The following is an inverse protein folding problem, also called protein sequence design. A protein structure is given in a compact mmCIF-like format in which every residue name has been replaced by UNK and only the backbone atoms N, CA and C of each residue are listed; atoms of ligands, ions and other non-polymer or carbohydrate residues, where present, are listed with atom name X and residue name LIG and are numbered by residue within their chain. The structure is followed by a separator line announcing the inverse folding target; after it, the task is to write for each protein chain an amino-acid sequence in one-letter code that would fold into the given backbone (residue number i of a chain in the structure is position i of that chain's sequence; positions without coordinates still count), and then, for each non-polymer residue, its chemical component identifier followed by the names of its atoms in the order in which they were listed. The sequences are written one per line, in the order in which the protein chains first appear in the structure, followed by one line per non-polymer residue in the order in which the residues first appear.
data_IF_773575667860
#
_entry.id   IF_773575667860
#
_cell.length_a   1.000
_cell.length_b   1.000
_cell.length_c   1.000
_cell.angle_alpha   90.00
_cell.angle_beta   90.00
_cell.angle_gamma   90.00
#
_symmetry.space_group_name_H-M   'P 1'
#
loop_
_entity.id
_entity.type
_entity.pdbx_description
1 polymer ?
#
# COMPACT_ATOMS: atom_id res chain seq x y z
N UNK A 1 -30.36 25.06 20.65
CA UNK A 1 -29.17 25.13 19.66
C UNK A 1 -28.12 24.01 20.05
N UNK A 2 -28.40 22.75 19.51
CA UNK A 2 -27.34 21.57 19.99
C UNK A 2 -26.08 21.79 19.92
N UNK A 3 -25.47 21.97 21.10
CA UNK A 3 -23.95 22.39 20.42
C UNK A 3 -22.98 21.21 20.94
N UNK A 4 -23.62 19.85 21.03
CA UNK A 4 -23.35 18.73 21.11
C UNK A 4 -23.53 17.59 19.85
N UNK A 5 -22.61 17.18 19.56
CA UNK A 5 -22.71 16.10 18.77
C UNK A 5 -22.17 14.69 19.52
N UNK A 6 -23.08 13.70 19.37
CA UNK A 6 -22.96 12.50 19.65
C UNK A 6 -22.61 11.75 18.39
N UNK A 7 -21.64 10.73 17.88
CA UNK A 7 -22.08 9.79 17.01
C UNK A 7 -21.26 8.40 17.63
N UNK A 8 -22.54 7.40 16.62
CA UNK A 8 -21.87 6.06 16.68
C UNK A 8 -21.84 5.67 15.05
N UNK A 9 -21.29 4.78 15.22
CA UNK A 9 -21.12 4.06 13.67
C UNK A 9 -20.62 2.74 13.91
N UNK A 10 -21.37 1.48 13.36
CA UNK A 10 -21.21 0.38 12.66
C UNK A 10 -21.51 0.07 11.86
N UNK A 11 -20.30 -0.72 11.07
CA UNK A 11 -20.41 -1.05 9.42
C UNK A 11 -19.33 -2.74 9.51
N UNK A 12 -20.28 -3.97 9.18
CA UNK A 12 -20.02 -4.59 8.54
C UNK A 12 -19.62 -4.87 7.47
N UNK A 13 -18.41 -5.14 6.78
CA UNK A 13 -18.39 -5.50 5.35
C UNK A 13 -18.01 -6.66 4.75
N UNK A 14 -18.26 -7.45 4.12
CA UNK A 14 -17.44 -8.61 3.44
C UNK A 14 -17.65 -8.80 1.89
N UNK A 15 -15.92 -8.59 1.86
CA UNK A 15 -15.39 -8.55 0.39
C UNK A 15 -15.08 -10.04 0.01
N UNK A 16 -14.93 -10.37 -1.17
CA UNK A 16 -14.40 -11.66 -1.95
C UNK A 16 -13.12 -10.79 -2.42
N UNK A 17 -11.70 -11.53 -1.38
CA UNK A 17 -10.73 -10.84 -1.70
C UNK A 17 -9.87 -9.62 -2.46
N UNK A 18 -9.02 -9.49 -2.08
CA UNK A 18 -8.15 -8.60 -3.08
C UNK A 18 -7.25 -9.46 -3.51
N UNK A 19 -6.66 -10.18 -4.32
CA UNK A 19 -5.87 -11.31 -4.67
C UNK A 19 -5.02 -10.68 -4.79
N UNK A 20 -3.82 -10.99 -3.88
CA UNK A 20 -2.35 -11.08 -3.65
C UNK A 20 -1.55 -11.05 -5.14
N UNK A 21 -0.50 -9.83 -5.52
CA UNK A 21 0.11 -10.01 -6.86
C UNK A 21 1.48 -10.00 -6.55
N UNK A 22 2.01 -10.76 -7.37
CA UNK A 22 3.25 -10.98 -6.92
C UNK A 22 4.32 -10.84 -8.05
N UNK A 23 4.95 -9.99 -8.46
CA UNK A 23 6.10 -9.81 -9.77
C UNK A 23 6.72 -11.14 -9.93
N UNK A 24 7.09 -11.28 -11.07
CA UNK A 24 7.93 -12.34 -11.59
C UNK A 24 8.64 -12.10 -13.07
N UNK A 25 9.76 -12.65 -13.16
CA UNK A 25 9.98 -12.48 -14.63
C UNK A 25 9.37 -13.30 -15.75
N UNK A 26 9.05 -12.86 -16.68
CA UNK A 26 8.00 -13.62 -17.61
C UNK A 26 8.54 -15.06 -18.29
N UNK A 27 9.71 -15.25 -18.38
CA UNK A 27 10.23 -16.67 -18.54
C UNK A 27 10.81 -17.78 -17.60
N UNK A 28 10.11 -17.17 -16.63
CA UNK A 28 9.97 -18.30 -15.39
C UNK A 28 8.88 -19.01 -15.50
N UNK A 29 7.34 -18.23 -16.35
CA UNK A 29 6.27 -18.86 -16.47
C UNK A 29 5.75 -19.76 -17.31
N UNK A 30 7.03 -20.39 -17.83
CA UNK A 30 6.84 -21.96 -18.28
C UNK A 30 6.46 -21.34 -19.89
N UNK A 31 6.10 -22.24 -21.02
CA UNK A 31 5.48 -22.06 -22.24
C UNK A 31 4.61 -21.64 -22.53
N UNK A 32 4.35 -21.26 -23.38
CA UNK A 32 3.18 -20.18 -23.49
C UNK A 32 2.10 -20.00 -21.99
N UNK A 33 2.62 -18.76 -21.41
CA UNK A 33 1.77 -18.24 -20.30
C UNK A 33 0.66 -17.62 -20.73
N UNK A 34 -0.64 -17.98 -19.98
CA UNK A 34 -2.01 -17.33 -20.54
C UNK A 34 -1.78 -15.75 -19.91
N UNK A 35 -1.66 -14.49 -20.86
CA UNK A 35 -1.35 -13.45 -20.33
C UNK A 35 -2.75 -12.90 -20.37
N UNK A 36 -2.90 -12.18 -19.81
CA UNK A 36 -4.42 -10.71 -19.51
C UNK A 36 -4.23 -9.64 -18.89
N UNK A 37 -4.46 -8.71 -19.66
CA UNK A 37 -4.02 -7.37 -19.26
C UNK A 37 -5.81 -6.98 -17.78
N UNK A 38 -4.92 -6.10 -17.22
CA UNK A 38 -5.68 -5.95 -15.67
C UNK A 38 -6.52 -4.69 -16.00
N UNK A 39 -7.63 -4.59 -15.61
CA UNK A 39 -8.22 -2.94 -15.41
C UNK A 39 -7.26 -1.93 -14.90
N UNK A 40 -7.10 -0.72 -15.48
CA UNK A 40 -5.82 0.01 -14.86
C UNK A 40 -4.46 -0.40 -15.59
N UNK A 41 -3.85 -1.02 -16.04
CA UNK A 41 -2.72 -1.49 -16.37
C UNK A 41 -2.08 -2.59 -16.01
N UNK A 42 -0.91 -3.16 -16.00
CA UNK A 42 -0.28 -4.51 -15.72
C UNK A 42 -0.86 -5.68 -17.21
N UNK A 43 0.05 -6.64 -16.72
CA UNK A 43 -0.38 -8.11 -17.10
C UNK A 43 0.06 -9.23 -16.31
N UNK A 44 -1.10 -9.84 -15.97
CA UNK A 44 -0.64 -11.03 -15.57
C UNK A 44 -1.17 -12.38 -16.11
N UNK A 45 -0.76 -13.81 -15.40
CA UNK A 45 -0.78 -14.93 -15.87
C UNK A 45 -1.65 -15.65 -15.12
N UNK A 46 -3.09 -16.16 -15.62
CA UNK A 46 -3.83 -16.20 -15.69
C UNK A 46 -4.05 -17.82 -15.40
N UNK A 47 -4.32 -18.28 -13.78
CA UNK A 47 -3.88 -19.66 -13.74
C UNK A 47 -2.37 -20.33 -13.46
N UNK A 48 -1.44 -19.28 -13.14
CA UNK A 48 -0.20 -20.06 -12.37
C UNK A 48 -0.25 -20.24 -11.33
N UNK A 49 0.25 -21.05 -10.14
CA UNK A 49 0.88 -20.79 -9.11
C UNK A 49 1.62 -19.73 -8.80
N UNK A 50 1.81 -18.61 -8.09
CA UNK A 50 2.67 -17.79 -7.52
C UNK A 50 3.60 -18.21 -6.89
N UNK A 51 3.97 -19.83 -6.35
CA UNK A 51 5.19 -20.14 -6.13
C UNK A 51 5.36 -21.47 -6.79
N UNK A 52 6.84 -20.99 -7.04
CA UNK A 52 7.57 -21.56 -7.92
C UNK A 52 8.90 -21.76 -7.59
N UNK A 53 9.45 -23.73 -7.37
CA UNK A 53 10.95 -23.38 -7.46
C UNK A 53 11.09 -23.64 -8.74
N UNK A 54 11.99 -22.44 -9.40
CA UNK A 54 12.34 -22.60 -11.07
C UNK A 54 13.44 -22.05 -11.64
N UNK A 55 13.52 -23.47 -12.17
CA UNK A 55 14.75 -22.85 -12.63
C UNK A 55 14.81 -21.95 -13.93
N UNK A 56 15.67 -20.95 -13.79
CA UNK A 56 15.44 -19.76 -15.06
C UNK A 56 17.43 -19.29 -14.98
N UNK A 57 17.43 -19.38 -16.64
CA UNK A 57 18.22 -18.86 -17.56
C UNK A 57 18.69 -17.64 -17.24
N UNK A 58 19.91 -16.91 -17.08
CA UNK A 58 20.67 -15.86 -16.69
C UNK A 58 21.63 -15.70 -17.68
N UNK A 59 21.59 -14.42 -18.21
CA UNK A 59 23.08 -13.85 -19.24
C UNK A 59 23.91 -13.45 -18.22
N UNK A 60 25.16 -13.00 -18.54
CA UNK A 60 26.25 -12.82 -17.85
C UNK A 60 25.64 -11.58 -16.97
N UNK A 61 25.22 -10.54 -17.54
CA UNK A 61 24.94 -9.61 -16.78
C UNK A 61 23.05 -9.61 -15.90
N UNK A 62 22.92 -10.81 -16.02
CA UNK A 62 22.14 -11.63 -14.74
C UNK A 62 20.84 -11.17 -15.34
N UNK A 63 20.39 -10.89 -16.44
CA UNK A 63 19.24 -10.58 -17.37
C UNK A 63 18.62 -12.16 -17.72
N UNK A 64 17.39 -12.05 -17.41
CA UNK A 64 16.83 -13.28 -17.75
C UNK A 64 16.60 -13.45 -19.50
N UNK A 65 17.12 -15.09 -19.71
CA UNK A 65 17.06 -15.37 -21.12
C UNK A 65 15.60 -16.42 -21.41
N UNK A 66 15.04 -15.78 -22.43
CA UNK A 66 13.61 -16.22 -22.94
C UNK A 66 14.07 -17.93 -23.80
N UNK A 67 13.10 -18.54 -24.05
CA UNK A 67 13.09 -20.10 -24.78
C UNK A 67 14.03 -19.86 -26.40
N UNK A 68 14.11 -18.36 -26.92
CA UNK A 68 14.48 -18.35 -28.21
C UNK A 68 16.31 -17.72 -28.07
N UNK A 69 16.95 -17.70 -26.51
CA UNK A 69 18.03 -16.95 -26.17
C UNK A 69 17.99 -15.84 -26.23
N UNK A 70 17.33 -14.64 -26.61
CA UNK A 70 17.10 -13.65 -26.20
C UNK A 70 17.06 -13.58 -24.61
N UNK A 71 17.77 -12.13 -24.42
CA UNK A 71 17.26 -11.45 -23.38
C UNK A 71 15.93 -10.99 -23.07
N UNK A 72 15.07 -11.42 -21.90
CA UNK A 72 13.30 -11.37 -21.78
C UNK A 72 13.11 -10.55 -20.52
N UNK A 73 13.65 -9.17 -20.07
CA UNK A 73 13.39 -8.41 -19.05
C UNK A 73 11.80 -8.13 -18.43
N UNK A 74 11.09 -8.78 -19.21
CA UNK A 74 9.89 -8.40 -19.13
C UNK A 74 9.15 -9.36 -18.06
N UNK A 75 8.40 -8.31 -16.95
CA UNK A 75 7.83 -8.75 -16.10
C UNK A 75 6.40 -8.96 -15.92
N UNK A 76 5.70 -9.84 -14.93
CA UNK A 76 4.03 -10.27 -15.24
C UNK A 76 3.82 -10.39 -13.80
N UNK A 77 3.30 -10.18 -13.47
CA UNK A 77 1.94 -10.30 -12.16
C UNK A 77 0.81 -11.97 -11.60
N UNK A 78 1.34 -12.27 -11.22
CA UNK A 78 1.15 -13.96 -10.75
C UNK A 78 -0.05 -13.64 -9.41
N UNK A 79 -1.08 -13.92 -9.91
CA UNK A 79 -2.19 -13.76 -9.00
C UNK A 79 -1.96 -14.98 -7.39
N UNK A 80 -1.99 -14.79 -6.35
CA UNK A 80 -2.07 -15.59 -5.37
C UNK A 80 -3.91 -15.57 -5.10
N UNK A 81 -4.44 -16.65 -4.07
CA UNK A 81 -5.49 -17.15 -3.65
C UNK A 81 -5.68 -16.19 -2.23
N UNK A 82 -7.02 -15.30 -2.30
CA UNK A 82 -7.18 -14.56 -1.31
C UNK A 82 -8.93 -15.15 -0.67
N UNK A 83 -8.66 -15.41 0.57
CA UNK A 83 -10.11 -16.22 1.25
C UNK A 83 -11.08 -14.78 1.27
N UNK A 84 -12.31 -14.92 1.17
CA UNK A 84 -13.37 -13.91 1.64
C UNK A 84 -13.11 -13.62 3.47
N UNK A 85 -12.56 -12.18 3.06
CA UNK A 85 -12.84 -11.25 4.39
C UNK A 85 -14.07 -10.66 4.83
N UNK A 86 -14.24 -10.46 6.38
CA UNK A 86 -15.22 -9.96 7.01
C UNK A 86 -14.78 -9.12 8.20
N UNK A 87 -15.12 -7.82 7.77
CA UNK A 87 -14.35 -6.65 9.01
C UNK A 87 -15.52 -6.45 9.97
N UNK A 88 -15.72 -5.94 11.15
CA UNK A 88 -16.47 -5.63 11.75
C UNK A 88 -15.89 -4.18 12.12
N UNK A 89 -16.31 -2.82 12.33
CA UNK A 89 -15.60 -1.59 12.91
C UNK A 89 -16.88 -1.21 13.86
N UNK A 90 -16.32 -0.27 15.08
CA UNK A 90 -17.41 -0.02 15.29
C UNK A 90 -16.61 1.56 15.78
N UNK A 91 -17.14 2.62 15.83
CA UNK A 91 -16.75 4.18 16.13
C UNK A 91 -17.45 5.28 16.78
N UNK A 92 -17.03 5.61 17.78
CA UNK A 92 -17.62 6.42 18.69
C UNK A 92 -17.12 8.33 18.45
N UNK A 93 -17.83 8.94 18.42
CA UNK A 93 -17.33 10.80 18.57
C UNK A 93 -18.23 11.28 19.32
N UNK A 94 -17.43 12.51 20.03
CA UNK A 94 -18.06 13.48 20.71
C UNK A 94 -17.69 14.36 20.37
N UNK A 95 -18.58 15.59 19.95
CA UNK A 95 -17.76 16.99 19.43
C UNK A 95 -18.82 18.00 20.35
N UNK A 96 -17.82 18.76 20.53
CA UNK A 96 -18.77 20.55 20.92
C UNK A 96 -18.30 21.62 20.25
N UNK A 97 -19.37 22.29 20.09
CA UNK A 97 -19.38 23.43 18.98
C UNK A 97 -19.58 24.74 19.61
N UNK A 98 -18.69 25.63 19.79
CA UNK A 98 -18.95 27.17 20.41
C UNK A 98 -19.29 27.86 19.33
N UNK A 99 -19.45 29.00 19.42
CA UNK A 99 -19.73 30.06 18.30
C UNK A 99 -18.36 30.17 17.43
N UNK A 100 -17.30 30.29 17.63
CA UNK A 100 -16.06 30.84 16.72
C UNK A 100 -15.18 29.32 16.99
N UNK A 101 -15.38 28.40 17.20
CA UNK A 101 -14.65 26.77 17.82
C UNK A 101 -15.78 25.42 17.50
N UNK A 102 -14.81 24.79 17.53
CA UNK A 102 -15.46 23.35 17.51
C UNK A 102 -13.90 22.58 17.93
N UNK A 103 -14.41 21.49 18.89
CA UNK A 103 -13.83 20.84 19.35
C UNK A 103 -14.41 19.25 19.21
N UNK A 104 -13.67 18.31 18.72
CA UNK A 104 -13.97 16.37 18.51
C UNK A 104 -13.41 15.79 18.78
N UNK A 105 -13.92 14.74 19.70
CA UNK A 105 -12.90 13.93 19.83
C UNK A 105 -13.45 12.43 19.64
N UNK A 106 -12.90 11.67 19.21
CA UNK A 106 -13.47 10.38 18.66
C UNK A 106 -12.38 9.07 18.63
N UNK A 107 -13.37 7.67 18.46
CA UNK A 107 -11.77 6.17 18.64
C UNK A 107 -12.95 5.22 17.90
N UNK A 108 -12.13 4.28 17.51
CA UNK A 108 -12.89 3.08 16.85
C UNK A 108 -12.10 2.04 17.18
N UNK A 109 -12.65 0.88 16.72
CA UNK A 109 -12.14 -0.39 16.52
C UNK A 109 -12.25 -1.08 14.93
N UNK A 110 -11.14 -2.08 14.91
CA UNK A 110 -12.17 -2.53 13.48
C UNK A 110 -11.24 -3.69 14.05
N UNK A 111 -12.06 -4.92 13.14
CA UNK A 111 -11.41 -6.35 13.71
C UNK A 111 -12.22 -7.43 12.40
N UNK A 112 -10.90 -8.05 12.05
CA UNK A 112 -10.87 -8.18 10.69
C UNK A 112 -10.07 -9.82 11.21
N UNK A 113 -10.12 -11.18 10.85
CA UNK A 113 -9.65 -11.98 11.25
C UNK A 113 -8.21 -11.99 11.58
N UNK A 114 -7.33 -11.72 10.90
CA UNK A 114 -5.90 -11.63 10.27
C UNK A 114 -5.62 -9.83 10.88
N UNK A 115 -6.62 -9.03 10.96
CA UNK A 115 -5.70 -7.68 10.96
C UNK A 115 -6.94 -6.86 12.35
N UNK A 116 -6.17 -6.78 13.63
CA UNK A 116 -7.29 -6.08 14.45
C UNK A 116 -6.70 -5.04 14.57
N UNK A 117 -7.75 -3.35 14.38
CA UNK A 117 -6.80 -2.11 15.11
C UNK A 117 -7.66 -1.23 15.79
N UNK A 118 -7.11 -0.34 16.73
CA UNK A 118 -7.73 0.42 17.81
C UNK A 118 -7.45 2.12 17.31
N UNK A 119 -7.95 2.79 17.12
CA UNK A 119 -7.85 4.14 17.13
C UNK A 119 -8.10 5.38 17.91
N UNK A 120 -7.77 6.57 17.88
CA UNK A 120 -7.98 7.33 19.00
C UNK A 120 -7.69 8.72 17.93
N UNK A 121 -8.36 9.77 18.11
CA UNK A 121 -8.13 11.36 17.61
C UNK A 121 -8.95 12.49 18.63
N UNK A 122 -8.22 13.59 17.66
CA UNK A 122 -8.87 14.68 18.18
C UNK A 122 -8.50 15.35 17.17
N UNK A 123 -9.68 16.85 16.88
CA UNK A 123 -9.94 17.92 16.10
C UNK A 123 -10.42 18.93 16.11
N UNK A 124 -9.91 19.95 15.80
CA UNK A 124 -10.54 21.09 16.15
C UNK A 124 -10.50 22.05 14.66
N UNK A 125 -11.40 23.47 15.18
CA UNK A 125 -11.97 24.16 14.12
C UNK A 125 -11.94 25.46 14.83
N UNK A 126 -11.18 26.41 14.68
CA UNK A 126 -11.10 28.14 15.21
C UNK A 126 -11.46 28.81 14.11
N UNK A 127 -13.12 29.39 13.95
CA UNK A 127 -13.57 30.71 13.36
C UNK A 127 -13.07 31.56 12.90
N UNK A 128 -12.41 32.76 12.09
CA UNK A 128 -11.63 34.03 12.17
C UNK A 128 -12.95 34.56 11.22
N UNK A 129 -12.62 36.43 11.47
CA UNK A 129 -13.07 36.89 10.60
C UNK A 129 -14.78 36.87 10.31
N UNK A 130 -15.56 36.78 11.10
CA UNK A 130 -16.77 36.35 10.85
C UNK A 130 -17.24 35.02 10.24
N UNK A 131 -16.19 34.29 10.01
CA UNK A 131 -16.47 32.94 9.89
C UNK A 131 -16.23 32.57 8.47
N UNK A 132 -15.46 33.80 7.90
CA UNK A 132 -14.68 33.74 6.47
C UNK A 132 -12.89 33.39 6.35
N UNK A 133 -12.58 33.38 7.35
CA UNK A 133 -11.07 31.98 7.56
C UNK A 133 -11.52 31.02 8.65
N UNK A 134 -11.16 29.75 8.64
CA UNK A 134 -11.45 29.04 9.36
C UNK A 134 -9.77 27.68 9.83
N UNK A 135 -9.30 27.95 10.41
CA UNK A 135 -7.77 27.46 11.23
C UNK A 135 -8.76 26.01 11.72
N UNK A 136 -7.67 24.86 11.56
CA UNK A 136 -8.33 23.56 11.35
C UNK A 136 -7.17 22.33 11.85
N UNK A 137 -7.19 21.75 12.93
CA UNK A 137 -5.87 20.85 13.24
C UNK A 137 -6.75 19.57 13.25
N UNK A 138 -5.75 18.68 13.04
CA UNK A 138 -6.00 17.21 14.06
C UNK A 138 -4.95 16.36 14.46
N UNK A 139 -5.07 15.70 15.49
CA UNK A 139 -4.14 14.48 15.92
C UNK A 139 -4.54 13.59 15.84
N UNK A 140 -3.85 12.15 14.96
CA UNK A 140 -4.51 10.96 15.46
C UNK A 140 -3.81 9.90 15.84
N UNK A 141 -3.86 8.66 16.64
CA UNK A 141 -2.90 7.66 17.04
C UNK A 141 -3.47 6.53 16.68
N UNK A 142 -3.39 5.22 16.04
CA UNK A 142 -3.78 3.73 15.56
C UNK A 142 -2.79 2.82 15.87
N UNK A 143 -3.51 2.13 16.76
CA UNK A 143 -2.07 0.91 16.61
C UNK A 143 -3.08 -0.66 16.43
N UNK A 144 -2.06 -1.41 15.78
CA UNK A 144 -2.93 -2.01 14.97
C UNK A 144 -2.10 -3.62 15.04
N UNK A 145 -2.38 -5.06 15.40
CA UNK A 145 -2.04 -6.23 15.10
C UNK A 145 -2.37 -6.83 14.29
N UNK A 146 -1.57 -7.81 13.59
CA UNK A 146 -1.45 -8.46 12.44
C UNK A 146 -1.33 -10.27 12.61
N UNK A 147 -2.27 -10.90 12.74
CA UNK A 147 -1.88 -12.40 12.61
C UNK A 147 -2.24 -13.50 11.87
N UNK A 148 -1.34 -13.12 10.75
CA UNK A 148 -1.41 -13.59 9.47
C UNK A 148 -1.21 -15.27 9.43
N UNK A 149 -2.21 -16.16 9.27
CA UNK A 149 -2.00 -17.62 8.67
C UNK A 149 -1.04 -17.70 7.39
N UNK A 150 0.40 -18.33 7.93
CA UNK A 150 0.94 -17.90 6.45
C UNK A 150 0.60 -19.72 5.93
N UNK A 151 -0.37 -19.81 4.78
CA UNK A 151 -0.59 -21.16 4.04
C UNK A 151 0.79 -22.33 4.15
N UNK A 152 0.46 -23.59 4.59
CA UNK A 152 1.20 -24.45 4.53
C UNK A 152 1.54 -24.93 2.68
N UNK A 153 0.85 -24.39 2.29
CA UNK A 153 1.09 -24.76 0.56
C UNK A 153 2.07 -24.13 0.22
N UNK A 154 2.57 -23.04 0.94
CA UNK A 154 3.90 -21.88 1.00
C UNK A 154 4.91 -22.32 1.57
N UNK A 155 5.09 -23.92 2.01
CA UNK A 155 6.17 -24.29 2.46
C UNK A 155 7.45 -24.15 1.99
N UNK A 156 7.68 -23.00 0.75
CA UNK A 156 8.73 -22.93 -0.18
C UNK A 156 9.52 -21.21 0.69
N UNK A 157 8.18 -20.59 1.29
CA UNK A 157 9.03 -19.55 1.68
C UNK A 157 9.70 -19.53 2.88
N UNK A 158 10.91 -18.83 2.24
CA UNK A 158 12.00 -18.96 3.52
C UNK A 158 11.95 -17.52 4.85
N UNK A 159 11.22 -18.03 5.53
CA UNK A 159 10.82 -17.07 6.36
C UNK A 159 11.54 -16.98 7.51
N UNK A 160 13.04 -17.79 7.39
CA UNK A 160 13.74 -18.42 8.61
C UNK A 160 14.46 -17.40 9.71
N UNK A 161 15.04 -16.04 8.84
CA UNK A 161 16.03 -15.42 9.55
C UNK A 161 15.04 -14.28 10.22
N UNK A 162 14.54 -13.48 9.01
CA UNK A 162 13.74 -12.31 9.43
C UNK A 162 12.62 -12.19 10.80
N UNK A 163 12.36 -13.22 10.12
CA UNK A 163 10.41 -13.46 10.78
C UNK A 163 10.44 -14.72 12.06
N UNK A 164 11.65 -15.09 12.39
CA UNK A 164 12.03 -15.99 13.49
C UNK A 164 11.12 -15.82 14.58
N UNK A 165 11.32 -14.94 15.47
CA UNK A 165 10.72 -14.26 16.39
C UNK A 165 9.17 -13.55 16.17
N UNK A 166 8.91 -13.65 15.05
CA UNK A 166 7.44 -13.54 14.77
C UNK A 166 6.74 -14.46 14.04
N UNK A 167 7.42 -15.52 13.95
CA UNK A 167 6.34 -16.95 13.61
C UNK A 167 6.40 -17.68 14.52
N UNK A 168 4.68 -18.02 15.07
CA UNK A 168 4.57 -18.70 15.96
C UNK A 168 3.76 -19.79 15.32
N UNK A 169 4.71 -20.95 15.84
CA UNK A 169 3.83 -22.19 15.18
C UNK A 169 2.66 -22.92 15.89
N UNK A 170 1.40 -23.39 15.81
CA UNK A 170 0.34 -24.04 16.94
C UNK A 170 -0.36 -24.93 15.32
N UNK A 171 -0.76 -26.10 16.40
CA UNK A 171 -1.69 -26.95 15.87
C UNK A 171 -1.40 -26.85 14.16
N UNK A 172 -0.02 -27.37 14.07
CA UNK A 172 0.49 -27.40 12.40
C UNK A 172 0.63 -26.72 11.72
N UNK A 173 -0.14 -25.25 12.02
CA UNK A 173 -0.08 -23.59 11.29
C UNK A 173 1.06 -22.80 12.05
N UNK A 174 1.79 -22.24 10.78
CA UNK A 174 2.23 -20.88 11.12
C UNK A 174 1.76 -19.50 10.96
N UNK A 175 1.91 -18.81 12.44
CA UNK A 175 1.09 -17.57 12.08
C UNK A 175 2.58 -16.33 12.47
N UNK A 176 2.21 -15.57 11.60
CA UNK A 176 2.93 -14.24 11.32
C UNK A 176 2.54 -13.53 12.02
N UNK A 177 3.05 -13.12 13.48
CA UNK A 177 2.54 -11.96 13.96
C UNK A 177 3.06 -10.59 13.99
N UNK A 178 2.57 -9.51 13.80
CA UNK A 178 3.12 -8.23 14.06
C UNK A 178 2.46 -7.28 14.28
N UNK A 179 2.90 -6.55 14.61
CA UNK A 179 2.93 -4.83 15.02
C UNK A 179 2.99 -3.46 15.08
N UNK A 180 2.28 -2.81 14.50
CA UNK A 180 1.76 -1.45 13.83
C UNK A 180 1.70 -0.12 15.02
N UNK A 181 1.98 0.59 14.81
CA UNK A 181 1.83 2.11 15.12
C UNK A 181 1.54 3.18 13.95
N UNK A 182 0.54 4.23 13.67
CA UNK A 182 0.69 4.77 13.53
C UNK A 182 0.21 6.30 14.15
N UNK A 183 0.65 7.26 14.16
CA UNK A 183 0.67 8.77 14.52
C UNK A 183 0.75 9.35 13.41
N UNK A 184 -0.54 10.36 13.42
CA UNK A 184 -0.96 11.18 12.31
C UNK A 184 -1.37 12.88 12.53
N UNK A 185 -0.88 13.69 12.02
CA UNK A 185 -1.31 15.32 12.68
C UNK A 185 -1.34 15.96 10.95
N UNK A 186 -2.02 16.65 11.37
CA UNK A 186 -2.71 17.57 10.14
C UNK A 186 -2.95 19.28 10.98
N UNK A 187 -2.86 19.88 9.43
CA UNK A 187 -2.93 21.19 10.20
C UNK A 187 -3.99 22.00 8.46
N UNK A 188 -4.71 22.72 8.43
CA UNK A 188 -5.01 23.51 7.52
C UNK A 188 -5.84 24.33 7.80
N UNK A 189 -6.66 25.65 6.80
CA UNK A 189 -6.97 26.15 6.54
C UNK A 189 -7.54 26.78 5.43
N UNK A 190 -9.18 26.92 5.68
CA UNK A 190 -10.22 27.34 4.86
C UNK A 190 -10.88 29.16 4.47
N UNK A 191 -10.71 29.48 3.22
CA UNK A 191 -10.63 30.98 3.33
C UNK A 191 -11.89 30.87 2.35
N UNK A 192 -12.58 31.92 2.73
CA UNK A 192 -14.20 32.23 1.79
C UNK A 192 -13.22 33.58 1.00
N UNK A 193 -12.78 33.78 -0.30
CA UNK A 193 -12.66 34.45 -0.93
C UNK A 193 -13.81 35.41 -1.83
N UNK A 194 -14.63 35.07 -1.87
CA UNK A 194 -15.73 35.69 -1.96
C UNK A 194 -16.90 35.02 -2.14
N UNK A 195 -18.66 35.58 -2.13
CA UNK A 195 -20.03 34.96 -2.25
C UNK A 195 -20.28 33.41 -2.66
N UNK A 196 -18.95 33.75 -3.58
CA UNK A 196 -19.05 32.38 -4.80
C UNK A 196 -17.44 31.52 -5.14
N UNK A 197 -16.84 32.38 -4.53
CA UNK A 197 -15.15 30.84 -3.92
C UNK A 197 -14.67 30.93 -2.54
N UNK A 198 -14.50 29.55 -2.50
CA UNK A 198 -13.92 28.87 -1.36
C UNK A 198 -12.62 28.23 -1.49
N UNK A 199 -11.54 29.03 -0.71
CA UNK A 199 -10.09 27.69 -1.35
C UNK A 199 -9.91 27.08 0.48
N UNK A 200 -9.40 25.66 0.59
CA UNK A 200 -9.38 25.29 1.34
C UNK A 200 -7.92 24.08 1.35
N UNK A 201 -6.76 24.23 2.31
CA UNK A 201 -5.61 24.02 2.22
C UNK A 201 -4.90 23.49 3.82
N UNK A 202 -4.44 22.35 3.37
CA UNK A 202 -4.63 21.08 4.03
C UNK A 202 -3.09 20.39 4.12
N UNK A 203 -2.06 20.26 5.63
CA UNK A 203 -0.95 19.93 5.18
C UNK A 203 -0.97 18.47 6.22
N UNK A 204 -0.58 17.71 6.05
CA UNK A 204 -0.80 16.24 7.32
C UNK A 204 0.87 15.80 7.15
N UNK A 205 0.82 15.07 8.01
CA UNK A 205 2.07 14.35 8.27
C UNK A 205 1.53 12.77 9.02
N UNK A 206 2.37 12.03 8.88
CA UNK A 206 2.09 10.66 9.16
C UNK A 206 3.38 9.96 9.25
N UNK A 207 3.95 9.05 10.61
CA UNK A 207 4.64 8.61 10.99
C UNK A 207 4.44 6.98 11.49
N UNK A 208 4.42 6.39 10.71
CA UNK A 208 4.24 4.64 10.30
C UNK A 208 5.15 4.02 11.29
N UNK A 209 5.37 3.11 12.59
CA UNK A 209 6.15 2.03 13.07
C UNK A 209 5.90 1.03 13.11
N UNK A 210 6.58 0.10 13.21
CA UNK A 210 6.36 -1.69 13.33
C UNK A 210 6.46 -2.35 12.07
N UNK A 211 5.31 -3.29 12.04
CA UNK A 211 5.38 -4.38 10.79
C UNK A 211 4.63 -3.69 9.53
N UNK A 212 5.38 -3.31 8.55
CA UNK A 212 4.41 -2.89 7.57
C UNK A 212 4.19 -3.61 5.91
N UNK A 213 4.93 -5.13 6.35
CA UNK A 213 5.06 -5.74 5.47
C UNK A 213 3.39 -6.45 4.88
N UNK A 214 3.50 -6.85 4.05
CA UNK A 214 1.91 -7.42 3.34
C UNK A 214 1.97 -9.57 3.83
N UNK A 215 1.74 -10.05 4.31
CA UNK A 215 2.35 -11.27 4.75
C UNK A 215 1.53 -12.59 4.12
N UNK A 216 1.07 -11.87 2.99
CA UNK A 216 0.17 -12.25 1.73
C UNK A 216 0.90 -12.25 0.47
N UNK A 217 2.28 -11.01 0.75
CA UNK A 217 2.98 -11.29 -0.84
C UNK A 217 4.05 -11.48 -0.56
N UNK A 218 4.18 -12.45 -1.98
CA UNK A 218 5.98 -12.87 -2.22
C UNK A 218 6.53 -12.30 -2.90
N UNK A 219 7.94 -12.12 -2.45
CA UNK A 219 8.83 -11.39 -3.18
C UNK A 219 9.65 -13.00 -4.03
N UNK A 220 9.86 -12.75 -5.16
CA UNK A 220 10.68 -13.74 -6.00
C UNK A 220 12.10 -13.47 -5.94
N UNK A 221 12.99 -14.22 -5.43
CA UNK A 221 14.48 -14.04 -5.37
C UNK A 221 14.89 -15.30 -6.10
N UNK A 222 16.16 -14.88 -7.46
CA UNK A 222 16.80 -15.97 -7.79
C UNK A 222 17.84 -15.92 -7.56
N UNK A 223 18.18 -17.04 -7.06
CA UNK A 223 19.78 -17.58 -6.64
C UNK A 223 20.50 -17.87 -7.24
N UNK A 224 21.76 -17.63 -7.47
CA UNK A 224 23.15 -17.65 -8.68
C UNK A 224 24.49 -17.50 -7.95
N UNK A 225 24.74 -18.88 -8.26
CA UNK A 225 26.28 -19.64 -7.91
C UNK A 225 27.40 -18.02 -8.06
N UNK A 226 27.71 -17.72 -7.23
CA UNK A 226 28.64 -16.31 -6.32
C UNK A 226 30.00 -16.51 -7.73
N UNK A 227 30.38 -17.68 -7.93
CA UNK A 227 31.53 -18.09 -9.18
C UNK A 227 30.94 -17.80 -9.73
N UNK A 228 30.03 -17.97 -10.73
CA UNK A 228 29.78 -17.36 -12.23
C UNK A 228 30.27 -15.61 -12.38
N UNK A 229 29.82 -15.06 -11.78
CA UNK A 229 30.45 -13.89 -11.63
C UNK A 229 31.91 -13.49 -12.51
N UNK A 230 32.77 -14.51 -11.50
CA UNK A 230 34.05 -14.66 -12.49
C UNK A 230 34.55 -15.35 -12.99
N UNK A 231 33.29 -16.18 -13.34
CA UNK A 231 33.59 -17.14 -14.80
C UNK A 231 33.68 -16.32 -16.21
N UNK A 232 34.14 -17.07 -16.98
CA UNK A 232 34.38 -17.31 -18.18
C UNK A 232 33.05 -17.18 -19.10
N UNK A 233 31.56 -18.12 -17.96
CA UNK A 233 30.82 -18.41 -18.83
C UNK A 233 29.48 -17.45 -19.65
N UNK A 234 29.00 -17.82 -20.27
CA UNK A 234 27.58 -16.81 -21.02
C UNK A 234 26.52 -16.74 -20.40
N UNK A 235 26.10 -17.66 -19.68
CA UNK A 235 25.00 -17.98 -19.06
C UNK A 235 25.12 -18.87 -17.76
N UNK A 236 24.39 -18.89 -17.24
CA UNK A 236 24.45 -19.65 -15.82
C UNK A 236 22.81 -19.94 -15.40
N UNK A 237 22.53 -20.87 -14.44
CA UNK A 237 21.13 -21.40 -14.06
C UNK A 237 21.35 -20.46 -12.84
N UNK A 238 20.09 -19.78 -12.39
CA UNK A 238 19.29 -19.30 -11.39
C UNK A 238 17.96 -20.30 -10.81
N UNK A 239 18.55 -20.22 -9.83
CA UNK A 239 17.05 -20.76 -8.89
C UNK A 239 16.76 -20.32 -8.28
N UNK A 240 15.20 -19.87 -8.65
CA UNK A 240 14.16 -18.78 -8.31
C UNK A 240 13.05 -19.59 -7.06
N UNK A 241 12.99 -18.79 -5.99
CA UNK A 241 12.19 -18.94 -4.48
C UNK A 241 11.36 -17.89 -4.62
N UNK A 242 10.44 -18.19 -3.60
CA UNK A 242 9.32 -17.13 -3.30
C UNK A 242 10.12 -17.32 -1.91
N UNK A 243 10.08 -15.80 -1.33
CA UNK A 243 10.29 -15.25 0.26
C UNK A 243 8.98 -14.37 0.76
N UNK A 244 8.85 -13.98 2.07
CA UNK A 244 8.18 -13.12 2.40
C UNK A 244 8.51 -11.75 2.00
N UNK A 245 7.59 -10.91 2.19
CA UNK A 245 8.16 -9.45 1.74
C UNK A 245 8.71 -8.52 2.97
N UNK A 246 9.75 -7.92 2.99
CA UNK A 246 10.25 -7.21 3.57
C UNK A 246 9.96 -5.69 3.28
N UNK A 247 9.81 -5.05 4.38
CA UNK A 247 9.79 -3.84 4.36
C UNK A 247 10.84 -2.92 5.34
N UNK A 248 10.72 -1.87 5.47
CA UNK A 248 11.50 -1.00 6.50
C UNK A 248 10.68 -0.74 7.35
N UNK A 249 10.91 -0.47 8.69
CA UNK A 249 9.61 -0.92 10.03
C UNK A 249 9.66 0.69 9.97
N UNK A 250 9.62 1.53 9.58
CA UNK A 250 9.61 2.92 9.53
C UNK A 250 9.26 3.90 8.29
N UNK A 251 8.21 4.47 8.39
CA UNK A 251 7.66 5.61 7.34
C UNK A 251 7.28 6.50 7.85
N UNK A 252 7.57 7.42 7.26
CA UNK A 252 7.49 9.28 7.29
C UNK A 252 6.83 9.70 6.52
N UNK A 253 5.47 10.34 6.10
CA UNK A 253 4.81 10.45 5.19
C UNK A 253 3.88 12.23 5.06
N UNK A 254 4.91 12.63 4.15
CA UNK A 254 3.70 14.26 4.10
C UNK A 254 2.95 14.18 3.21
N UNK A 255 1.71 15.14 3.58
CA UNK A 255 0.57 14.99 2.07
C UNK A 255 0.30 16.62 2.50
N UNK A 256 0.20 17.43 1.14
CA UNK A 256 -0.41 18.38 0.97
C UNK A 256 -1.50 18.68 0.23
N UNK A 257 -2.61 18.82 0.35
CA UNK A 257 -3.92 19.14 -0.44
C UNK A 257 -3.98 20.29 -0.50
N UNK A 258 -4.92 21.02 -1.61
CA UNK A 258 -5.75 22.06 -1.82
C UNK A 258 -6.62 21.34 -3.06
N UNK A 259 -7.85 22.52 -2.35
CA UNK A 259 -9.52 22.36 -2.58
C UNK A 259 -9.66 24.15 -2.74
N UNK A 260 -10.28 23.83 -4.18
CA UNK A 260 -11.12 25.23 -4.63
C UNK A 260 -12.61 24.90 -5.28
N UNK A 261 -13.44 25.53 -4.66
CA UNK A 261 -14.76 25.77 -5.19
C UNK A 261 -14.59 27.13 -5.82
N UNK A 262 -15.64 26.91 -6.78
CA UNK A 262 -16.18 28.10 -7.21
C UNK A 262 -17.99 28.11 -7.89
N UNK A 263 -19.29 28.62 -7.25
CA UNK A 263 -20.16 28.54 -8.14
C UNK A 263 -20.55 29.95 -8.90
N UNK A 264 -20.64 29.37 -9.91
CA UNK A 264 -20.55 29.94 -11.51
C UNK A 264 -22.22 30.57 -11.53
N UNK A 265 -22.69 31.72 -11.14
CA UNK A 265 -23.86 32.59 -10.66
C UNK A 265 -24.90 32.08 -12.41
N UNK A 266 -24.37 32.26 -13.14
CA UNK A 266 -24.94 32.63 -14.36
C UNK A 266 -25.44 30.96 -15.28
N UNK A 267 -24.77 30.07 -14.87
CA UNK A 267 -25.02 28.47 -15.33
C UNK A 267 -25.56 27.78 -14.40
N UNK A 268 -26.10 28.90 -12.91
CA UNK A 268 -26.06 27.89 -11.18
C UNK A 268 -25.73 26.84 -11.09
N UNK A 269 -24.42 26.64 -11.59
CA UNK A 269 -23.43 25.51 -11.32
C UNK A 269 -22.30 25.79 -10.51
N UNK A 270 -21.63 24.45 -9.89
CA UNK A 270 -20.16 24.31 -9.04
C UNK A 270 -19.34 23.61 -9.57
N UNK A 271 -18.02 24.54 -9.53
CA UNK A 271 -16.66 23.59 -10.23
C UNK A 271 -16.04 23.48 -8.30
N UNK A 272 -15.71 21.92 -8.52
CA UNK A 272 -14.72 21.68 -7.38
C UNK A 272 -13.23 20.92 -8.20
N UNK A 273 -12.19 21.83 -8.16
CA UNK A 273 -11.03 21.48 -8.20
C UNK A 273 -10.28 21.10 -7.03
N UNK A 274 -9.89 19.48 -6.88
CA UNK A 274 -8.86 18.82 -6.02
C UNK A 274 -7.82 18.37 -6.21
N UNK A 275 -6.56 18.66 -5.45
CA UNK A 275 -5.09 18.53 -5.38
C UNK A 275 -4.48 17.89 -4.14
N UNK A 276 -3.85 16.87 -4.89
CA UNK A 276 -3.30 16.00 -3.38
C UNK A 276 -1.99 15.53 -3.98
N UNK A 277 -0.80 16.01 -3.01
CA UNK A 277 0.44 15.63 -3.24
C UNK A 277 0.71 14.93 -2.40
N UNK A 278 1.18 13.77 -1.86
CA UNK A 278 1.97 12.94 -0.72
C UNK A 278 3.34 12.43 -1.04
N UNK A 279 4.67 12.71 -0.01
CA UNK A 279 6.14 12.09 -0.37
C UNK A 279 5.79 11.49 1.19
N UNK A 280 7.00 10.75 0.86
CA UNK A 280 7.54 9.82 2.28
C UNK A 280 9.03 9.43 1.82
N UNK A 281 9.83 8.84 2.90
CA UNK A 281 11.18 8.33 3.26
C UNK A 281 11.15 7.12 2.43
N UNK A 282 10.32 6.37 1.76
CA UNK A 282 9.97 5.45 1.02
C UNK A 282 10.64 6.00 -0.30
N UNK A 283 10.34 6.89 -0.67
CA UNK A 283 11.22 7.56 -2.13
C UNK A 283 9.55 7.55 -3.18
N UNK A 284 8.38 7.05 -2.82
CA UNK A 284 7.03 7.47 -3.36
C UNK A 284 6.61 8.61 -3.18
N UNK A 285 6.08 9.04 -4.31
CA UNK A 285 5.71 10.45 -4.90
C UNK A 285 4.14 10.41 -5.24
N UNK A 286 2.96 10.61 -4.39
CA UNK A 286 2.08 10.88 -5.24
C UNK A 286 1.52 11.86 -5.77
N UNK A 287 0.48 12.10 -6.81
CA UNK A 287 -0.19 13.14 -7.20
C UNK A 287 -1.58 12.51 -7.74
N UNK A 288 -2.45 13.35 -6.79
CA UNK A 288 -3.89 12.96 -7.48
C UNK A 288 -4.46 14.59 -7.59
N UNK A 289 -5.24 14.23 -8.70
CA UNK A 289 -5.83 15.79 -9.20
C UNK A 289 -7.48 15.39 -9.74
N UNK A 290 -8.38 16.30 -8.69
CA UNK A 290 -9.90 15.81 -9.25
C UNK A 290 -10.98 17.03 -9.76
N UNK A 291 -11.32 16.74 -10.72
CA UNK A 291 -12.42 18.05 -10.95
C UNK A 291 -13.89 17.50 -11.39
N UNK A 292 -14.53 18.20 -10.24
CA UNK A 292 -16.20 18.11 -10.35
C UNK A 292 -16.83 19.29 -10.98
N UNK A 293 -17.80 18.77 -11.49
CA UNK A 293 -18.62 20.05 -12.22
C UNK A 293 -19.66 19.51 -11.84
N UNK A 294 -20.72 20.45 -11.35
CA UNK A 294 -22.46 19.73 -10.38
C UNK A 294 -23.25 21.23 -10.90
N UNK A 295 -23.83 20.18 -11.78
CA UNK A 295 -24.87 21.03 -12.50
C UNK A 295 -26.28 21.13 -12.04
N UNK A 296 -27.13 21.49 -11.35
CA UNK A 296 -28.92 21.23 -11.75
C UNK A 296 -29.14 21.63 -13.00
N UNK A 297 -30.21 20.58 -13.28
CA UNK A 297 -31.00 20.54 -14.75
C UNK A 297 -32.57 21.19 -14.66
N UNK A 298 -32.25 21.61 -12.73
CA UNK A 298 -34.46 21.48 -12.69
C UNK A 298 -34.72 20.65 -12.20
N UNK A 299 -36.03 20.38 -11.46
CA UNK A 299 -37.18 19.29 -11.46
C UNK A 299 -36.79 18.36 -10.51
N UNK A 300 -35.41 19.05 -9.57
CA UNK A 300 -34.47 18.21 -8.82
C UNK A 300 -33.59 17.22 -9.26
N UNK A 301 -33.55 17.23 -10.63
CA UNK A 301 -32.30 16.74 -11.29
C UNK A 301 -30.73 17.50 -11.52
N UNK A 302 -29.66 16.02 -10.64
CA UNK A 302 -28.14 16.50 -10.44
C UNK A 302 -27.60 16.52 -11.55
N UNK A 303 -26.48 16.54 -12.11
CA UNK A 303 -25.71 16.10 -12.91
C UNK A 303 -24.07 15.92 -12.53
N UNK A 304 -23.14 15.42 -12.23
CA UNK A 304 -22.10 15.46 -11.72
C UNK A 304 -21.00 14.63 -12.84
N UNK A 305 -20.66 15.23 -13.72
CA UNK A 305 -19.48 15.04 -13.89
C UNK A 305 -18.35 14.89 -13.21
N UNK A 306 -17.63 14.09 -13.57
CA UNK A 306 -16.09 14.25 -12.56
C UNK A 306 -14.78 13.43 -13.14
N UNK A 307 -13.85 14.13 -13.47
CA UNK A 307 -12.30 13.38 -14.02
C UNK A 307 -11.77 13.48 -12.80
N UNK A 308 -10.86 12.45 -12.79
CA UNK A 308 -9.89 12.08 -12.25
C UNK A 308 -8.51 11.79 -12.75
N UNK A 309 -7.68 12.06 -12.06
CA UNK A 309 -5.89 11.75 -12.56
C UNK A 309 -5.40 11.45 -11.27
N UNK A 310 -4.55 10.66 -11.66
CA UNK A 310 -3.80 9.54 -10.49
C UNK A 310 -2.48 9.19 -10.94
N UNK A 311 -1.10 9.69 -10.38
CA UNK A 311 0.07 8.75 -10.36
C UNK A 311 0.88 8.63 -9.29
N UNK A 312 1.77 8.17 -9.29
CA UNK A 312 2.24 7.03 -7.97
C UNK A 312 3.80 6.48 -8.37
N UNK A 313 4.87 6.86 -8.05
CA UNK A 313 6.47 6.43 -8.39
C UNK A 313 6.23 5.10 -7.26
N UNK A 314 7.01 4.14 -7.68
CA UNK A 314 7.34 3.08 -7.26
C UNK A 314 8.03 3.79 -5.90
N UNK A 315 8.03 2.70 -4.76
CA UNK A 315 8.89 2.94 -4.05
C UNK A 315 10.77 2.49 -4.43
N UNK A 316 11.46 3.31 -3.69
CA UNK A 316 13.07 3.00 -4.16
C UNK A 316 13.77 1.59 -4.03
N UNK A 317 13.08 0.90 -3.08
CA UNK A 317 13.34 -0.08 -2.86
C UNK A 317 12.50 -1.50 -3.91
N UNK A 318 11.62 -1.02 -4.37
CA UNK A 318 11.22 -1.84 -5.32
C UNK A 318 11.86 -2.05 -6.40
N UNK A 319 11.43 -3.63 -6.43
CA UNK A 319 12.07 -3.90 -7.66
C UNK A 319 11.08 -5.78 -8.05
N UNK A 320 10.99 -5.75 -9.50
CA UNK A 320 9.99 -6.96 -9.72
C UNK A 320 10.49 -8.67 -9.40
N UNK A 321 11.69 -8.51 -9.28
CA UNK A 321 12.45 -9.70 -8.67
C UNK A 321 13.78 -9.57 -8.50
N UNK A 322 14.07 -9.97 -7.32
CA UNK A 322 15.41 -10.02 -6.73
C UNK A 322 16.60 -10.99 -7.13
N UNK A 323 18.00 -10.63 -7.58
CA UNK A 323 18.72 -11.82 -7.10
C UNK A 323 20.19 -11.91 -6.78
N UNK A 324 19.98 -12.76 -5.89
CA UNK A 324 21.12 -13.15 -4.39
C UNK A 324 22.11 -13.66 -5.57
N UNK A 325 23.17 -13.61 -5.35
CA UNK A 325 24.76 -14.17 -5.65
C UNK A 325 24.90 -14.93 -4.29
N UNK A 326 24.42 -15.72 -3.82
CA UNK A 326 24.32 -17.11 -3.30
C UNK A 326 23.96 -18.74 -3.58
N UNK A 327 24.63 -19.53 -3.21
CA UNK A 327 24.05 -20.78 -3.41
C UNK A 327 22.52 -21.19 -2.88
N UNK A 328 21.85 -21.61 -3.32
CA UNK A 328 20.43 -22.54 -3.08
C UNK A 328 20.58 -23.19 -2.88
N UNK A 329 20.04 -24.06 -1.22
CA UNK A 329 20.32 -25.48 -1.22
C UNK A 329 18.70 -25.43 -0.54
N UNK A 330 17.85 -26.38 -0.74
CA UNK A 330 16.95 -26.45 0.58
C UNK A 330 17.14 -27.39 1.61
N UNK A 331 18.33 -27.81 1.77
CA UNK A 331 18.99 -28.82 2.53
C UNK A 331 19.56 -27.70 3.75
N UNK A 332 19.89 -26.79 2.80
CA UNK A 332 21.12 -25.59 3.70
C UNK A 332 20.07 -24.67 3.82
N UNK A 333 19.07 -24.63 4.27
CA UNK A 333 18.78 -22.62 4.56
C UNK A 333 19.32 -22.31 5.43
N UNK A 334 19.71 -22.54 6.61
CA UNK A 334 20.31 -21.89 7.38
C UNK A 334 22.01 -21.28 7.39
N UNK A 335 22.51 -21.36 6.03
CA UNK A 335 23.28 -21.33 5.63
C UNK A 335 23.15 -19.42 4.93
N UNK A 336 22.26 -19.45 4.42
CA UNK A 336 21.68 -18.26 3.43
C UNK A 336 22.20 -17.36 4.55
N UNK A 337 22.61 -15.97 3.58
CA UNK A 337 23.03 -14.72 4.34
C UNK A 337 21.77 -14.43 3.84
N UNK A 338 20.50 -13.81 4.74
CA UNK A 338 19.65 -12.63 4.40
C UNK A 338 20.13 -11.48 3.97
N UNK A 339 21.42 -10.99 5.18
CA UNK A 339 21.42 -9.53 4.71
C UNK A 339 22.52 -9.48 3.52
N UNK A 340 23.03 -10.84 2.72
CA UNK A 340 23.49 -10.64 1.53
C UNK A 340 22.50 -10.49 0.65
N UNK A 341 21.59 -10.43 1.26
CA UNK A 341 20.45 -10.31 -0.27
C UNK A 341 20.79 -8.84 -1.13
N UNK A 342 21.09 -8.65 -2.68
CA UNK A 342 21.59 -7.40 -3.05
C UNK A 342 21.01 -6.16 -2.78
N UNK A 343 21.97 -5.54 -2.12
CA UNK A 343 20.79 -3.77 -1.81
C UNK A 343 19.64 -3.64 -2.88
N UNK A 344 19.94 -3.90 -4.35
CA UNK A 344 18.74 -3.60 -4.97
C UNK A 344 17.62 -4.69 -4.57
N UNK A 345 17.93 -5.60 -3.74
CA UNK A 345 17.31 -6.64 -3.67
C UNK A 345 17.00 -6.74 -2.11
N UNK A 346 17.49 -6.12 -1.45
CA UNK A 346 17.44 -5.61 0.19
C UNK A 346 16.89 -4.18 0.19
N UNK A 347 15.91 -3.75 -0.24
CA UNK A 347 15.67 -2.72 -0.77
C UNK A 347 15.16 -2.25 0.63
N UNK A 348 15.28 -2.78 1.89
CA UNK A 348 14.21 -2.85 3.06
C UNK A 348 15.03 -2.21 3.55
N UNK A 349 15.36 -1.18 3.91
CA UNK A 349 16.24 0.03 4.93
C UNK A 349 17.06 -0.10 5.64
N UNK A 350 17.74 -1.65 5.58
CA UNK A 350 18.94 -2.25 5.62
C UNK A 350 20.05 -1.46 5.43
N UNK A 351 19.95 -0.15 5.36
CA UNK A 351 20.97 1.14 5.24
C UNK A 351 21.73 1.77 6.81
#
# INVERSE_FOLDING_TARGET
TDRVTLSFGYTRDVWSGATPVTSSPLVAQGNNPVLRNAPGGGTFVSGASPIVNRSITLDRDLNPIGQDGQVDTRSVEVLSFASPEVRNSADFGLGYEWNEAALRVGGGISRERDFNSGYGNVSGRLDFNQKLTSAKFGFGYTSSSISAIIDHDFDTYLTKTAFEDQIEFSDGLRTLRGRRQDWAANIGLSQILSKSALIDVNIGYTHSSGFMENPYKAVQVIFVDPEFVNSNQDTTQGNMQALLEQRPDVRNQVAISAKYIQHINPLDAAAHLDYKFSTDDWGINTNTFTADWIQPLGNGWIVTPRVRYHSQDAADFYQPYLISQQNFSASALDELDYEKLPVTAAPYGWH
#
